data_IF_947708153427
#
_entry.id   IF_947708153427
#
_cell.length_a   1.000
_cell.length_b   1.000
_cell.length_c   1.000
_cell.angle_alpha   90.00
_cell.angle_beta   90.00
_cell.angle_gamma   90.00
#
_symmetry.space_group_name_H-M   'P 1'
#
loop_
_entity.id
_entity.type
_entity.pdbx_description
1 polymer ?
#
# COMPACT_ATOMS: atom_id res chain seq x y z
N UNK A 1 -11.86 -2.52 -18.15
CA UNK A 1 -12.16 -3.11 -16.32
C UNK A 1 -12.79 -3.05 -15.79
N UNK A 2 -13.28 -3.79 -14.74
CA UNK A 2 -14.32 -3.86 -13.74
C UNK A 2 -14.25 -2.35 -13.24
N UNK A 3 -15.40 -2.79 -12.22
CA UNK A 3 -15.40 -1.49 -11.34
C UNK A 3 -14.56 -1.39 -10.29
N UNK A 4 -14.14 -2.76 -9.73
CA UNK A 4 -13.50 -3.31 -8.93
C UNK A 4 -11.87 -3.18 -8.62
N UNK A 5 -12.02 -3.55 -10.13
CA UNK A 5 -10.30 -3.22 -10.46
C UNK A 5 -10.26 -1.80 -10.51
N UNK A 6 -11.01 -0.83 -10.94
CA UNK A 6 -10.60 0.46 -11.07
C UNK A 6 -10.68 1.08 -9.40
N UNK A 7 -11.41 0.67 -8.44
CA UNK A 7 -11.26 0.92 -7.10
C UNK A 7 -10.13 0.26 -6.52
N UNK A 8 -9.28 -0.77 -6.67
CA UNK A 8 -7.84 -1.53 -6.27
C UNK A 8 -7.19 -0.29 -6.97
N UNK A 9 -7.13 -0.30 -7.67
CA UNK A 9 -5.90 0.65 -8.27
C UNK A 9 -6.01 1.85 -7.64
N UNK A 10 -6.88 2.29 -7.67
CA UNK A 10 -7.21 3.99 -6.50
C UNK A 10 -6.75 3.77 -5.65
N UNK A 11 -7.30 2.90 -4.34
CA UNK A 11 -6.41 2.46 -3.18
C UNK A 11 -5.13 2.34 -3.21
N UNK A 12 -4.60 1.72 -4.45
CA UNK A 12 -3.09 1.28 -4.43
C UNK A 12 -2.18 2.36 -4.93
N UNK A 13 -3.27 3.68 -5.77
CA UNK A 13 -2.20 4.71 -5.99
C UNK A 13 -2.51 5.49 -4.53
N UNK A 14 -3.32 5.47 -3.73
CA UNK A 14 -3.75 6.41 -3.13
C UNK A 14 -2.39 5.98 -2.15
N UNK A 15 -2.36 5.13 -1.15
CA UNK A 15 -1.70 4.21 -0.52
C UNK A 15 -0.30 4.54 -0.92
N UNK A 16 0.20 4.29 -2.01
CA UNK A 16 1.97 4.53 -3.15
C UNK A 16 2.17 5.34 -2.21
N UNK A 17 1.08 6.66 -2.58
CA UNK A 17 1.45 8.38 -2.83
C UNK A 17 1.92 9.19 -1.37
N UNK A 18 0.67 8.67 -0.64
CA UNK A 18 0.82 8.37 1.03
C UNK A 18 2.54 7.92 1.32
N UNK A 19 2.58 6.89 1.50
CA UNK A 19 3.56 6.07 1.77
C UNK A 19 4.91 7.10 1.54
N UNK A 20 4.73 7.33 0.53
CA UNK A 20 6.17 7.72 -0.33
C UNK A 20 6.41 9.23 0.47
N UNK A 21 5.23 10.11 0.74
CA UNK A 21 5.07 11.78 1.49
C UNK A 21 5.89 11.20 2.87
N UNK A 22 4.80 9.89 3.92
CA UNK A 22 5.18 9.84 5.24
C UNK A 22 6.65 9.11 5.50
N UNK A 23 7.02 8.24 4.54
CA UNK A 23 8.56 7.61 4.79
C UNK A 23 9.68 8.55 4.04
N UNK A 24 9.25 9.66 3.81
CA UNK A 24 9.93 10.29 2.85
C UNK A 24 11.05 9.72 1.78
N UNK A 25 10.45 8.65 0.98
CA UNK A 25 11.43 8.43 -0.02
C UNK A 25 11.68 8.75 -1.10
N UNK A 26 12.49 8.76 -2.19
CA UNK A 26 12.16 8.85 -3.47
C UNK A 26 11.03 8.47 -4.13
N UNK A 27 10.62 8.42 -5.20
CA UNK A 27 9.53 7.25 -6.08
C UNK A 27 10.06 5.89 -5.77
N UNK A 28 10.93 6.41 -6.61
CA UNK A 28 12.07 4.88 -7.05
C UNK A 28 12.24 4.16 -5.51
N UNK A 29 12.64 4.53 -4.54
CA UNK A 29 12.79 3.69 -3.24
C UNK A 29 11.74 3.21 -2.92
N UNK A 30 10.82 3.92 -3.04
CA UNK A 30 9.57 3.45 -2.23
C UNK A 30 8.79 2.69 -3.08
N UNK A 31 9.05 2.67 -4.86
CA UNK A 31 8.23 1.69 -5.85
C UNK A 31 9.04 0.59 -5.66
N UNK A 32 10.62 0.30 -5.12
CA UNK A 32 11.38 -0.61 -5.15
C UNK A 32 11.01 -1.70 -3.75
N UNK A 33 10.20 -0.76 -2.76
CA UNK A 33 10.09 -1.62 -1.18
C UNK A 33 8.99 -1.84 -1.45
N UNK A 34 7.61 -1.48 -2.23
CA UNK A 34 6.60 -1.78 -2.56
C UNK A 34 6.60 -3.23 -3.24
N UNK A 35 7.31 -3.21 -4.30
CA UNK A 35 7.77 -4.54 -4.78
C UNK A 35 8.38 -5.56 -4.44
N UNK A 36 9.79 -5.17 -3.79
CA UNK A 36 10.02 -6.17 -2.81
C UNK A 36 9.02 -7.08 -2.12
N UNK A 37 8.39 -6.52 -1.69
CA UNK A 37 7.30 -6.95 -0.25
C UNK A 37 5.72 -7.30 -1.20
N UNK A 38 5.56 -6.68 -2.07
CA UNK A 38 4.49 -6.99 -2.69
C UNK A 38 3.32 -6.68 -2.39
N UNK A 39 3.67 -5.12 -1.93
CA UNK A 39 2.49 -4.43 -1.34
C UNK A 39 1.01 -4.04 -1.72
N UNK A 40 1.37 -3.91 -3.22
CA UNK A 40 0.27 -3.97 -4.22
C UNK A 40 -0.69 -5.35 -4.12
N UNK A 41 0.42 -6.22 -4.27
CA UNK A 41 -0.59 -6.94 -3.97
C UNK A 41 -1.05 -7.62 -3.29
N UNK A 42 -0.56 -7.06 -2.24
CA UNK A 42 -1.39 -7.58 -0.67
C UNK A 42 -2.75 -6.31 -0.79
N UNK A 43 -2.62 -5.30 -1.41
CA UNK A 43 -3.96 -4.27 -1.56
C UNK A 43 -4.93 -4.94 -2.12
N UNK A 44 -4.70 -5.35 -3.53
CA UNK A 44 -5.43 -6.35 -4.30
C UNK A 44 -6.27 -7.58 -3.75
N UNK A 45 -5.41 -8.54 -2.91
CA UNK A 45 -5.82 -9.60 -2.00
C UNK A 45 -6.42 -8.89 -1.22
N UNK A 46 -6.43 -8.14 -0.41
CA UNK A 46 -6.83 -7.90 0.77
C UNK A 46 -8.29 -6.65 0.31
N UNK A 47 -8.20 -6.26 -0.42
CA UNK A 47 -9.43 -5.44 -0.86
C UNK A 47 -10.42 -5.03 0.02
N UNK A 48 -11.10 -6.44 -0.08
CA UNK A 48 -13.02 -6.77 0.27
C UNK A 48 -12.79 -6.16 2.06
N UNK A 49 -11.00 -6.56 2.68
CA UNK A 49 -11.20 -5.94 3.78
C UNK A 49 -11.24 -4.77 4.15
N UNK A 50 -10.00 -3.79 3.34
CA UNK A 50 -9.21 -3.29 3.65
C UNK A 50 -10.34 -1.90 3.24
N UNK A 51 -11.07 -1.94 1.96
CA UNK A 51 -11.95 -1.05 1.40
C UNK A 51 -13.63 -0.76 2.59
N UNK A 52 -13.65 -1.79 3.54
CA UNK A 52 -14.78 -1.24 4.29
C UNK A 52 -14.22 -0.15 5.83
N UNK A 53 -13.16 -0.16 5.55
CA UNK A 53 -12.24 0.75 6.86
C UNK A 53 -11.94 1.79 6.10
N UNK A 54 -10.74 2.21 6.26
CA UNK A 54 -10.26 3.41 5.38
C UNK A 54 -8.96 3.02 4.36
N UNK A 55 -8.81 4.30 3.52
CA UNK A 55 -7.61 4.66 2.94
C UNK A 55 -6.02 4.46 3.93
N UNK A 56 -6.62 5.12 5.03
CA UNK A 56 -5.33 5.05 5.95
C UNK A 56 -5.40 3.99 6.79
N UNK A 57 -6.15 3.00 7.13
CA UNK A 57 -6.07 1.73 7.51
C UNK A 57 -4.96 1.02 6.65
N UNK A 58 -5.17 0.77 5.49
CA UNK A 58 -5.03 0.17 4.49
C UNK A 58 -3.42 0.74 5.08
N UNK A 59 -2.83 1.94 4.81
CA UNK A 59 -1.75 2.70 5.02
C UNK A 59 -0.84 2.05 6.35
N UNK A 60 -1.69 1.71 7.31
CA UNK A 60 -1.04 1.43 8.32
C UNK A 60 -0.86 0.07 8.78
N UNK A 61 -1.69 -0.66 7.65
CA UNK A 61 -1.52 -2.56 7.54
C UNK A 61 -0.13 -2.73 7.01
N UNK A 62 0.28 -1.76 6.13
CA UNK A 62 1.53 -1.93 5.63
C UNK A 62 2.10 -1.53 6.31
N UNK A 63 2.56 -0.53 6.93
CA UNK A 63 3.47 -0.44 8.01
C UNK A 63 3.73 -1.28 8.75
N UNK A 64 2.70 -1.73 9.40
CA UNK A 64 2.85 -2.81 10.44
C UNK A 64 3.54 -3.89 9.75
N UNK A 65 2.77 -4.17 8.70
CA UNK A 65 3.54 -5.66 7.67
C UNK A 65 5.07 -4.85 7.55
N UNK A 66 5.61 -4.13 7.29
CA UNK A 66 7.00 -3.81 7.11
C UNK A 66 7.66 -3.85 8.12
N UNK A 67 7.33 -3.51 9.35
CA UNK A 67 7.54 -3.83 10.75
C UNK A 67 8.25 -4.68 11.43
N UNK A 68 7.42 -5.78 10.69
CA UNK A 68 7.23 -6.88 11.22
C UNK A 68 8.75 -7.52 10.56
N UNK A 69 8.68 -7.41 9.12
CA UNK A 69 10.04 -7.51 8.67
C UNK A 69 11.26 -6.92 8.62
N UNK A 70 11.13 -5.95 9.68
CA UNK A 70 12.57 -5.57 10.14
C UNK A 70 12.58 -3.98 9.15
N UNK A 71 11.73 -3.67 8.41
CA UNK A 71 11.85 -2.65 7.67
C UNK A 71 11.47 -1.20 8.59
N UNK A 72 12.36 -0.16 9.14
CA UNK A 72 12.16 1.35 9.29
C UNK A 72 11.24 2.34 8.79
N UNK A 73 9.87 2.14 9.18
CA UNK A 73 9.04 3.01 7.91
C UNK A 73 8.56 3.90 9.01
#
# INVERSE_FOLDING_TARGET
MSQKQIAIADMQCWVFRHAQKKWRLSPSACADLFRKYDLLGYISECYDLLHVSSYQCALDDIEDILRRKGVAV
#
